data_IF_666099592468
#
_entry.id   IF_666099592468
#
_cell.length_a   1.000
_cell.length_b   1.000
_cell.length_c   1.000
_cell.angle_alpha   90.00
_cell.angle_beta   90.00
_cell.angle_gamma   90.00
#
_symmetry.space_group_name_H-M   'P 1'
#
loop_
_entity.id
_entity.type
_entity.pdbx_description
1 polymer ?
#
# COMPACT_ATOMS: atom_id res chain seq x y z
N UNK A 1 10.92 -17.93 4.50
CA UNK A 1 10.39 -17.33 4.14
C UNK A 1 11.27 -15.68 4.14
N UNK A 2 11.67 -15.40 3.01
CA UNK A 2 12.92 -13.91 2.93
C UNK A 2 11.95 -12.90 3.40
N UNK A 3 12.55 -12.41 3.86
CA UNK A 3 12.08 -10.81 5.05
C UNK A 3 13.53 -9.79 5.32
N UNK A 4 13.02 -8.80 4.94
CA UNK A 4 14.01 -7.83 4.93
C UNK A 4 13.31 -6.01 5.65
N UNK A 5 14.49 -5.50 6.08
CA UNK A 5 14.17 -4.13 6.42
C UNK A 5 13.69 -3.33 5.29
N UNK A 6 13.63 -1.72 5.22
CA UNK A 6 13.84 -1.26 3.94
C UNK A 6 15.34 -1.00 4.13
N UNK A 7 15.60 -0.65 2.59
CA UNK A 7 16.94 -0.08 2.29
C UNK A 7 16.86 1.70 2.29
N UNK A 8 17.65 2.34 2.57
CA UNK A 8 17.99 3.45 2.20
C UNK A 8 17.36 3.97 0.87
N UNK A 9 17.50 3.22 -0.39
CA UNK A 9 17.02 4.02 -1.70
C UNK A 9 15.32 3.85 -1.37
N UNK A 10 14.87 3.01 -0.83
CA UNK A 10 13.54 2.52 -0.82
C UNK A 10 12.72 3.38 0.66
N UNK A 11 13.43 4.36 1.88
CA UNK A 11 13.09 4.79 2.39
C UNK A 11 12.99 6.71 1.81
N UNK A 12 14.24 6.69 0.99
CA UNK A 12 14.44 8.10 0.36
C UNK A 12 13.25 8.04 -0.90
N UNK A 13 12.70 6.94 -1.71
CA UNK A 13 11.37 6.64 -2.10
C UNK A 13 10.17 7.32 -1.57
N UNK A 14 9.59 6.35 -0.35
CA UNK A 14 8.82 6.90 0.35
C UNK A 14 8.54 8.26 1.51
N UNK A 15 9.61 9.05 1.67
CA UNK A 15 9.78 9.93 2.56
C UNK A 15 8.72 11.09 2.13
N UNK A 16 9.04 12.00 0.76
CA UNK A 16 8.37 12.43 0.05
C UNK A 16 6.93 12.35 -0.35
N UNK A 17 6.55 11.09 -0.53
CA UNK A 17 5.14 10.69 -0.68
C UNK A 17 4.52 10.25 0.82
N UNK A 18 5.17 9.88 1.97
CA UNK A 18 4.35 9.89 3.56
C UNK A 18 4.80 10.47 4.53
N UNK A 19 5.72 11.34 4.60
CA UNK A 19 6.49 12.28 5.33
C UNK A 19 6.93 11.23 6.58
N UNK A 20 6.35 11.90 7.82
CA UNK A 20 6.68 11.21 8.87
C UNK A 20 5.27 10.11 9.39
N UNK A 21 4.83 9.53 8.50
CA UNK A 21 3.37 9.04 9.00
C UNK A 21 3.48 7.45 8.83
N UNK A 22 4.83 6.97 8.70
CA UNK A 22 5.40 5.45 8.98
C UNK A 22 6.67 5.34 9.30
N UNK A 23 6.78 4.38 10.42
CA UNK A 23 7.85 4.25 11.06
C UNK A 23 8.75 3.35 10.48
N UNK A 24 9.39 3.90 9.35
CA UNK A 24 10.47 3.61 8.27
C UNK A 24 11.51 2.61 8.75
N UNK A 25 11.78 2.55 10.17
CA UNK A 25 13.31 1.91 10.65
C UNK A 25 12.82 0.62 11.01
N UNK A 26 11.52 0.22 11.13
CA UNK A 26 10.83 -0.76 12.10
C UNK A 26 10.01 -1.76 11.05
N UNK A 27 10.20 -0.80 9.65
CA UNK A 27 9.03 -1.25 8.42
C UNK A 27 10.08 -2.92 8.02
N UNK A 28 9.60 -4.05 7.96
CA UNK A 28 9.84 -5.32 7.50
C UNK A 28 8.97 -5.50 5.96
N UNK A 29 9.52 -5.78 5.29
CA UNK A 29 8.63 -6.38 3.72
C UNK A 29 9.68 -8.05 3.61
N UNK A 30 8.60 -8.73 2.60
CA UNK A 30 8.62 -9.81 2.41
C UNK A 30 8.09 -10.50 1.13
N UNK A 31 8.61 -12.27 0.85
CA UNK A 31 8.25 -12.05 -0.41
C UNK A 31 6.96 -13.03 0.05
N UNK A 32 6.02 -13.18 -0.61
CA UNK A 32 4.83 -13.95 -0.99
C UNK A 32 4.91 -15.27 -1.31
N UNK A 33 5.09 -16.27 -0.19
CA UNK A 33 5.08 -17.63 -0.70
C UNK A 33 4.20 -18.36 -0.97
N UNK A 34 3.00 -17.73 -0.27
CA UNK A 34 1.57 -18.48 -1.00
C UNK A 34 1.25 -18.88 -2.63
N UNK A 35 1.02 -19.91 -2.72
CA UNK A 35 0.68 -20.09 -4.18
C UNK A 35 -0.55 -19.57 -4.62
N UNK A 36 -1.04 -19.05 -3.45
CA UNK A 36 -2.42 -18.46 -3.10
C UNK A 36 -2.52 -17.25 -3.83
N UNK A 37 -3.05 -16.82 -5.01
CA UNK A 37 -3.32 -16.02 -5.94
C UNK A 37 -2.60 -15.76 -7.19
N UNK A 38 -1.54 -16.42 -8.25
CA UNK A 38 -1.20 -16.27 -8.94
C UNK A 38 0.11 -15.54 -8.96
N UNK A 39 0.68 -15.18 -9.98
CA UNK A 39 1.65 -14.64 -10.29
C UNK A 39 2.10 -12.99 -10.04
N UNK A 40 0.69 -12.24 -9.80
CA UNK A 40 0.54 -11.10 -9.69
C UNK A 40 0.16 -10.25 -8.27
N UNK A 41 -0.18 -11.68 -7.32
CA UNK A 41 -0.44 -10.71 -6.05
C UNK A 41 0.37 -10.37 -4.99
N UNK A 42 0.56 -9.05 -4.91
CA UNK A 42 1.40 -8.61 -3.72
C UNK A 42 0.13 -8.38 -2.80
N UNK A 43 0.75 -8.44 -1.25
CA UNK A 43 -0.61 -8.39 -0.54
C UNK A 43 0.03 -7.62 0.79
N UNK A 44 -0.62 -6.78 1.56
CA UNK A 44 -0.53 -6.48 2.55
C UNK A 44 -1.74 -6.35 3.53
N UNK A 45 -1.81 -7.63 3.91
CA UNK A 45 -3.10 -8.15 5.04
C UNK A 45 -3.11 -7.62 6.34
N UNK A 46 -2.09 -6.92 6.94
CA UNK A 46 -2.04 -6.23 8.06
C UNK A 46 -0.53 -4.94 7.60
N UNK A 47 0.86 -5.32 8.57
CA UNK A 47 1.90 -4.16 8.52
C UNK A 47 3.30 -4.48 7.65
N UNK A 48 3.34 -5.91 7.12
CA UNK A 48 4.27 -6.49 6.46
C UNK A 48 3.93 -6.47 4.95
N UNK A 49 3.77 -5.61 3.64
CA UNK A 49 3.86 -6.36 2.69
C UNK A 49 4.39 -7.07 2.22
N UNK A 50 3.83 -8.04 1.40
CA UNK A 50 4.22 -9.36 0.67
C UNK A 50 4.34 -9.09 -0.70
N UNK A 51 5.79 -8.94 -1.52
CA UNK A 51 5.64 -8.98 -2.58
C UNK A 51 5.66 -10.42 -3.26
N UNK A 52 5.05 -10.42 -4.75
CA UNK A 52 5.54 -11.15 -6.10
C UNK A 52 6.76 -11.85 -5.88
N UNK A 53 6.82 -12.96 -5.76
CA UNK A 53 7.98 -13.68 -6.10
C UNK A 53 8.76 -13.13 -7.50
N UNK A 54 8.28 -12.74 -8.34
CA UNK A 54 8.58 -12.14 -10.28
C UNK A 54 8.83 -10.57 -9.84
N UNK A 55 8.32 -10.05 -8.74
CA UNK A 55 8.99 -8.69 -8.69
C UNK A 55 9.81 -8.58 -7.48
N UNK A 56 9.71 -9.21 -6.74
CA UNK A 56 11.17 -9.12 -5.80
C UNK A 56 12.41 -8.65 -5.94
N UNK A 57 12.70 -8.17 -5.40
CA UNK A 57 14.38 -7.25 -5.81
C UNK A 57 14.89 -6.93 -4.85
N UNK A 58 16.61 -7.04 -4.45
CA UNK A 58 16.58 -6.42 -3.54
C UNK A 58 16.68 -4.92 -3.22
N UNK A 59 16.24 -4.06 -3.66
CA UNK A 59 15.90 -2.85 -3.97
C UNK A 59 14.78 -2.23 -4.57
N UNK A 60 13.17 -1.54 -3.92
CA UNK A 60 11.97 -1.35 -5.10
C UNK A 60 12.79 0.27 -5.24
N UNK A 61 13.62 1.01 -4.72
CA UNK A 61 13.89 2.08 -4.54
C UNK A 61 14.66 1.93 -5.98
N UNK A 62 15.34 1.25 -6.57
CA UNK A 62 15.72 1.23 -7.75
C UNK A 62 15.37 0.22 -8.50
N UNK A 63 13.96 -0.31 -8.77
CA UNK A 63 13.47 -1.13 -9.38
C UNK A 63 13.01 0.00 -10.89
N UNK A 64 11.92 -0.85 -11.44
CA UNK A 64 11.71 -0.11 -12.37
C UNK A 64 10.25 0.88 -12.06
N UNK A 65 10.06 1.64 -12.93
CA UNK A 65 8.54 2.73 -12.05
C UNK A 65 7.35 1.89 -11.65
N UNK A 66 6.88 0.91 -12.83
CA UNK A 66 6.21 -0.25 -12.42
C UNK A 66 6.30 -1.23 -11.10
N UNK A 67 7.28 -1.81 -10.72
CA UNK A 67 7.83 -2.13 -9.73
C UNK A 67 7.54 -0.97 -8.28
N UNK A 68 8.05 0.07 -8.55
CA UNK A 68 8.05 1.16 -7.13
C UNK A 68 6.63 1.54 -7.33
N UNK A 69 5.60 1.85 -8.39
CA UNK A 69 4.18 1.91 -8.48
C UNK A 69 3.27 1.03 -7.22
N UNK A 70 4.19 -0.17 -7.95
CA UNK A 70 3.33 -1.68 -6.63
C UNK A 70 4.13 -1.61 -5.45
N UNK A 71 5.26 -1.23 -5.41
CA UNK A 71 5.65 -0.66 -4.00
C UNK A 71 5.04 0.07 -3.04
N UNK A 72 4.75 1.25 -3.69
CA UNK A 72 4.37 2.73 -3.33
C UNK A 72 2.44 2.14 -2.86
N UNK A 73 1.84 1.34 -3.76
CA UNK A 73 0.39 0.65 -3.01
C UNK A 73 0.34 0.04 -1.71
N UNK A 74 1.72 -0.85 -2.02
CA UNK A 74 1.71 -1.97 -0.71
C UNK A 74 2.14 -1.05 0.49
N UNK A 75 3.36 0.07 0.50
CA UNK A 75 3.18 1.03 1.35
C UNK A 75 1.76 1.84 1.86
N UNK A 76 1.18 2.01 0.90
CA UNK A 76 -0.16 2.69 1.20
C UNK A 76 -0.91 1.67 2.25
N UNK A 77 -1.15 0.87 2.02
CA UNK A 77 -2.02 -0.63 2.75
C UNK A 77 -0.84 -0.44 4.31
N UNK A 78 0.59 -0.43 4.41
CA UNK A 78 1.15 -0.54 5.69
C UNK A 78 0.35 1.09 6.24
N UNK A 79 0.48 1.83 5.89
CA UNK A 79 -0.23 3.23 6.14
C UNK A 79 -1.27 3.24 6.87
N UNK A 80 -2.35 2.44 5.97
CA UNK A 80 -3.92 2.55 6.58
C UNK A 80 -3.46 1.70 7.72
N UNK A 81 -3.08 1.17 7.92
CA UNK A 81 -2.98 0.06 8.90
C UNK A 81 -2.32 0.37 10.12
N UNK A 82 -1.22 1.51 10.09
CA UNK A 82 -1.08 2.28 11.12
C UNK A 82 -1.62 3.24 11.14
N UNK A 83 -2.46 3.28 10.49
CA UNK A 83 -3.98 4.76 10.57
C UNK A 83 -5.23 4.08 11.46
N UNK A 84 -5.03 3.00 11.71
CA UNK A 84 -6.59 2.48 12.21
C UNK A 84 -7.21 1.43 11.26
N UNK A 85 -7.44 1.48 10.11
CA UNK A 85 -7.59 0.48 9.19
C UNK A 85 -7.58 -1.08 9.46
N UNK A 86 -8.46 -1.57 8.97
CA UNK A 86 -8.51 -3.36 8.91
C UNK A 86 -8.41 -3.87 7.64
N UNK A 87 -7.20 -4.13 7.21
CA UNK A 87 -6.77 -4.31 5.32
C UNK A 87 -7.86 -5.39 5.18
N UNK A 88 -7.32 -6.56 5.88
CA UNK A 88 -8.12 -7.47 5.80
C UNK A 88 -10.03 -7.69 5.99
N UNK A 89 -10.62 -6.85 6.79
CA UNK A 89 -11.87 -6.54 6.73
C UNK A 89 -12.35 -5.97 5.54
N UNK A 90 -11.53 -5.10 5.55
CA UNK A 90 -11.69 -4.50 4.10
C UNK A 90 -11.74 -4.80 2.77
N UNK A 91 -11.17 -5.54 2.83
CA UNK A 91 -10.99 -6.37 1.37
C UNK A 91 -12.17 -7.31 1.32
N UNK A 92 -12.24 -7.92 2.20
CA UNK A 92 -13.38 -8.58 2.23
C UNK A 92 -15.12 -8.05 2.34
N UNK A 93 -14.99 -6.79 2.40
CA UNK A 93 -16.03 -5.87 1.94
C UNK A 93 -16.09 -5.58 0.54
N UNK A 94 -14.82 -5.24 -0.34
CA UNK A 94 -15.07 -4.86 -1.48
C UNK A 94 -14.99 -6.06 -2.18
N UNK A 95 -14.75 -7.29 -1.88
CA UNK A 95 -14.79 -8.91 -2.58
C UNK A 95 -16.29 -9.09 -2.50
N UNK A 96 -17.29 -8.51 -1.32
CA UNK A 96 -18.90 -8.99 -1.19
C UNK A 96 -19.02 -7.89 -2.14
N UNK A 97 -18.51 -6.91 -2.25
CA UNK A 97 -19.53 -5.77 -3.12
C UNK A 97 -19.26 -5.80 -4.70
N UNK A 98 -17.37 -6.10 -5.08
CA UNK A 98 -17.53 -6.54 -6.47
C UNK A 98 -17.35 -7.60 -6.91
N UNK A 99 -17.43 -8.66 -6.26
CA UNK A 99 -17.44 -10.62 -6.89
C UNK A 99 -16.29 -10.58 -7.50
N UNK A 100 -16.65 -11.26 -9.26
CA UNK A 100 -15.85 -11.43 -10.09
C UNK A 100 -15.24 -9.97 -10.13
N UNK A 101 -15.99 -9.18 -10.21
CA UNK A 101 -15.41 -7.74 -10.97
C UNK A 101 -14.23 -6.95 -10.12
N UNK A 102 -13.61 -7.66 -9.48
CA UNK A 102 -12.80 -6.65 -7.85
C UNK A 102 -11.59 -5.79 -8.52
N UNK A 103 -11.29 -6.06 -9.55
CA UNK A 103 -10.46 -5.47 -10.28
C UNK A 103 -11.56 -3.61 -10.89
N UNK A 104 -12.59 -3.65 -10.97
CA UNK A 104 -13.52 -1.95 -10.93
C UNK A 104 -12.62 -1.12 -9.26
N UNK A 105 -12.89 -1.94 -8.61
CA UNK A 105 -12.53 -1.78 -7.06
C UNK A 105 -11.23 -0.35 -7.19
N UNK A 106 -10.23 -0.70 -8.00
CA UNK A 106 -8.88 0.00 -8.25
C UNK A 106 -9.49 1.41 -8.72
N UNK A 107 -10.49 1.48 -9.61
CA UNK A 107 -10.40 2.43 -10.45
C UNK A 107 -11.48 3.84 -9.67
N UNK A 108 -10.58 4.83 -9.91
CA UNK A 108 -11.46 6.09 -8.88
C UNK A 108 -11.42 7.32 -10.30
N UNK A 109 -12.08 8.05 -10.15
CA UNK A 109 -12.45 9.72 -10.51
C UNK A 109 -12.37 10.56 -9.69
N UNK A 110 -11.47 12.04 -9.74
CA UNK A 110 -11.79 12.93 -8.47
C UNK A 110 -13.06 13.53 -8.51
N UNK A 111 -13.74 13.04 -9.29
CA UNK A 111 -15.20 13.82 -8.66
C UNK A 111 -16.17 12.53 -7.89
N UNK A 112 -15.41 11.51 -7.45
CA UNK A 112 -16.05 10.71 -6.41
C UNK A 112 -15.77 11.02 -4.92
N UNK A 113 -14.12 12.10 -4.81
CA UNK A 113 -14.26 12.44 -3.29
C UNK A 113 -13.04 13.64 -3.60
N UNK A 114 -13.64 14.42 -1.79
CA UNK A 114 -12.94 15.70 -1.87
C UNK A 114 -11.23 15.70 -1.25
N UNK A 115 -11.72 14.31 -0.36
CA UNK A 115 -10.50 13.70 0.21
C UNK A 115 -10.12 12.41 0.42
N UNK A 116 -9.12 11.83 0.41
CA UNK A 116 -8.33 10.39 0.54
C UNK A 116 -9.56 9.72 0.76
N UNK A 117 -10.04 10.13 2.44
CA UNK A 117 -10.42 9.52 3.14
C UNK A 117 -11.97 8.87 2.47
N UNK A 118 -12.53 9.93 1.60
CA UNK A 118 -13.79 9.62 0.44
C UNK A 118 -13.59 8.38 -0.29
N UNK A 119 -12.59 7.80 -0.69
CA UNK A 119 -12.08 6.87 -1.32
C UNK A 119 -12.37 5.15 -0.85
N UNK A 120 -12.35 4.27 -1.39
CA UNK A 120 -12.27 3.16 -0.88
C UNK A 120 -10.92 2.77 -0.24
N UNK A 121 -10.25 1.58 0.27
CA UNK A 121 -9.19 1.00 0.67
C UNK A 121 -7.92 0.91 -0.26
N UNK A 122 -8.12 0.22 -1.50
CA UNK A 122 -7.99 0.20 -2.78
C UNK A 122 -7.47 1.44 -3.79
N UNK A 123 -8.79 2.67 -3.93
CA UNK A 123 -9.00 3.49 -4.45
C UNK A 123 -7.43 4.35 -3.78
N UNK A 124 -7.72 4.01 -2.24
CA UNK A 124 -6.59 4.94 -1.68
C UNK A 124 -5.27 4.45 -2.22
N UNK A 125 -4.99 2.99 -2.04
CA UNK A 125 -3.83 2.49 -2.74
C UNK A 125 -2.75 3.15 -3.61
N UNK A 126 -4.27 3.02 -4.93
CA UNK A 126 -3.80 3.75 -6.53
C UNK A 126 -3.08 5.02 -6.18
N UNK A 127 -4.42 5.65 -5.48
CA UNK A 127 -4.01 7.44 -5.73
C UNK A 127 -2.62 8.01 -5.30
N UNK A 128 -1.99 7.19 -4.18
CA UNK A 128 -0.88 7.60 -3.39
C UNK A 128 -0.11 7.38 -4.61
N UNK A 129 0.02 5.89 -5.33
CA UNK A 129 0.71 5.95 -6.32
C UNK A 129 1.10 6.39 -7.41
N UNK A 130 -0.60 6.75 -8.08
CA UNK A 130 -0.70 7.53 -9.19
C UNK A 130 -0.41 9.23 -8.99
N UNK A 131 -0.37 9.34 -7.95
CA UNK A 131 0.23 10.75 -7.39
C UNK A 131 1.88 10.79 -7.88
N UNK A 132 2.42 9.60 -7.39
CA UNK A 132 4.31 9.96 -7.49
C UNK A 132 4.22 9.22 -8.96
N UNK A 133 3.69 9.14 -9.91
CA UNK A 133 3.83 8.72 -10.91
C UNK A 133 3.55 10.21 -11.74
N UNK A 134 2.37 11.23 -11.81
CA UNK A 134 2.15 11.82 -11.79
C UNK A 134 3.02 13.32 -11.71
N UNK A 135 3.80 13.19 -10.63
CA UNK A 135 4.63 14.01 -10.06
C UNK A 135 5.91 14.00 -11.25
N UNK A 136 6.38 12.99 -11.27
CA UNK A 136 7.47 12.47 -12.75
C UNK A 136 6.96 12.74 -13.93
N UNK A 137 5.84 13.48 -14.25
CA UNK A 137 5.19 13.76 -15.44
C UNK A 137 5.06 12.37 -16.27
N UNK A 138 4.89 11.56 -15.16
CA UNK A 138 4.02 10.13 -16.26
C UNK A 138 2.63 10.22 -15.87
N UNK A 139 2.34 8.77 -16.78
CA UNK A 139 0.37 9.20 -16.83
C UNK A 139 0.50 8.03 -15.82
N UNK A 140 -0.65 8.28 -14.68
CA UNK A 140 -1.47 7.72 -13.58
C UNK A 140 -2.24 6.65 -14.30
N UNK A 141 -2.16 5.21 -13.40
CA UNK A 141 -2.57 3.89 -13.93
C UNK A 141 -4.36 3.82 -13.70
N UNK A 142 -4.77 4.02 -12.49
CA UNK A 142 -5.84 3.81 -12.26
C UNK A 142 -6.89 5.17 -12.24
N UNK A 143 -6.30 6.16 -12.26
CA UNK A 143 -6.97 7.94 -12.37
C UNK A 143 -8.23 7.12 -14.03
N UNK A 144 -9.51 7.84 -13.88
CA UNK A 144 -11.02 7.91 -14.89
C UNK A 144 -11.13 9.16 -14.91
N UNK A 145 -11.67 9.47 -16.11
CA UNK A 145 -12.39 10.08 -16.77
C UNK A 145 -11.24 11.48 -17.17
N UNK A 146 -11.15 12.44 -16.05
CA UNK A 146 -10.36 13.48 -16.43
C UNK A 146 -8.57 13.45 -16.48
N UNK A 147 -8.14 14.50 -17.15
CA UNK A 147 -6.66 14.32 -17.49
C UNK A 147 -6.27 14.42 -16.01
N UNK A 148 -5.47 13.31 -15.20
CA UNK A 148 -5.25 13.94 -14.27
C UNK A 148 -4.29 15.19 -14.00
N UNK A 149 -3.78 15.68 -13.61
CA UNK A 149 -2.94 17.15 -13.22
C UNK A 149 -2.72 16.73 -11.82
N UNK A 150 -1.07 17.16 -11.65
CA UNK A 150 -0.41 17.12 -10.35
C UNK A 150 -1.25 17.73 -8.61
N UNK A 151 -2.23 18.80 -9.62
CA UNK A 151 -2.81 19.55 -8.25
C UNK A 151 -4.09 19.13 -7.78
N UNK A 152 -4.84 18.03 -8.51
CA UNK A 152 -5.99 17.00 -8.67
C UNK A 152 -5.38 16.47 -7.24
N UNK A 153 -4.43 15.88 -6.78
CA UNK A 153 -4.12 15.05 -6.26
C UNK A 153 -3.34 15.64 -4.87
N UNK A 154 -2.85 16.78 -4.48
CA UNK A 154 -2.45 17.51 -3.87
C UNK A 154 -3.34 17.71 -2.14
N UNK A 155 -4.31 17.81 -2.37
CA UNK A 155 -5.64 17.40 -0.95
C UNK A 155 -5.37 16.42 -0.68
N UNK A 156 -5.29 15.37 -1.49
CA UNK A 156 -5.40 13.96 -1.03
C UNK A 156 -3.79 13.44 -0.20
N UNK A 157 -2.89 14.03 -0.84
CA UNK A 157 -1.54 13.86 -0.11
C UNK A 157 -1.43 14.88 1.04
N UNK A 158 -2.23 15.81 1.17
CA UNK A 158 -2.04 17.04 2.24
C UNK A 158 -2.61 16.28 3.38
N UNK A 159 -3.84 15.81 3.53
CA UNK A 159 -4.43 14.68 4.03
C UNK A 159 -3.59 13.20 4.71
N UNK A 160 -3.24 12.90 3.51
CA UNK A 160 -1.92 11.60 3.69
C UNK A 160 -0.76 12.20 5.31
N UNK A 161 -0.37 13.07 4.93
CA UNK A 161 0.47 13.80 5.72
C UNK A 161 0.45 14.21 6.77
N UNK A 162 -1.26 14.75 6.95
CA UNK A 162 -1.34 15.31 7.92
C UNK A 162 -2.24 13.85 9.00
N UNK A 163 -1.89 12.54 8.78
CA UNK A 163 -2.63 12.05 9.64
C UNK A 163 -1.71 11.63 10.70
N UNK A 164 -0.37 12.26 10.71
CA UNK A 164 0.71 11.91 12.15
C UNK A 164 1.25 11.15 11.62
N UNK A 165 1.96 11.11 13.01
CA UNK A 165 2.75 9.46 13.29
C UNK A 165 2.19 8.59 13.25
N UNK A 166 2.37 7.21 12.91
CA UNK A 166 1.63 5.87 13.49
C UNK A 166 1.20 5.63 14.35
N UNK A 167 -0.33 5.46 14.34
CA UNK A 167 -1.35 5.18 15.83
C UNK A 167 -0.80 3.28 15.99
N UNK A 168 -0.29 3.09 17.47
CA UNK A 168 -0.04 1.64 17.47
C UNK A 168 1.71 1.59 18.22
N UNK A 169 1.31 0.18 18.66
CA UNK A 169 2.76 -0.08 18.96
C UNK A 169 3.25 -1.07 17.85
N UNK A 170 4.21 -0.94 17.40
CA UNK A 170 4.94 -1.71 16.34
C UNK A 170 5.20 -3.09 16.68
N UNK A 171 5.39 -3.40 17.98
CA UNK A 171 5.37 -4.55 18.32
C UNK A 171 4.37 -5.73 18.75
N UNK A 172 2.74 -4.65 18.67
CA UNK A 172 1.70 -5.58 18.62
C UNK A 172 1.17 -6.76 17.90
N UNK A 173 1.90 -6.42 16.20
CA UNK A 173 2.16 -7.72 15.63
C UNK A 173 2.84 -8.65 15.84
N UNK A 174 4.07 -9.03 16.55
CA UNK A 174 5.14 -10.20 16.96
C UNK A 174 4.18 -10.89 18.17
N UNK A 175 3.67 -10.63 18.73
CA UNK A 175 2.77 -10.96 19.76
C UNK A 175 1.66 -11.84 19.11
N UNK A 176 0.90 -11.10 18.24
CA UNK A 176 -0.08 -11.76 17.49
C UNK A 176 0.46 -13.00 16.05
N UNK A 177 1.77 -12.81 15.75
CA UNK A 177 2.47 -13.86 15.04
C UNK A 177 3.11 -15.29 15.80
N UNK A 178 3.54 -14.56 17.16
CA UNK A 178 3.83 -15.56 17.85
C UNK A 178 2.48 -17.01 18.34
N UNK A 179 1.99 -16.19 18.56
CA UNK A 179 0.30 -16.84 18.70
C UNK A 179 -0.33 -17.22 17.86
N UNK A 180 -0.58 -17.19 16.69
CA UNK A 180 -0.66 -18.06 15.62
C UNK A 180 0.27 -18.89 15.05
N UNK A 181 1.86 -19.26 14.73
CA UNK A 181 2.63 -20.13 14.77
C UNK A 181 2.37 -20.94 16.37
N UNK A 182 1.89 -20.65 17.17
CA UNK A 182 2.00 -21.92 18.45
C UNK A 182 0.77 -22.51 18.39
N UNK A 183 -0.67 -22.31 17.61
CA UNK A 183 -1.76 -22.41 17.64
C UNK A 183 -1.67 -23.73 16.25
N UNK A 184 -0.67 -23.22 15.26
CA UNK A 184 -0.61 -24.30 14.00
C UNK A 184 -0.12 -25.22 14.27
N UNK A 185 0.96 -25.79 15.60
CA UNK A 185 1.84 -26.80 15.90
C UNK A 185 0.80 -26.92 17.00
N UNK A 186 -0.30 -27.11 17.31
CA UNK A 186 -1.39 -27.97 18.52
C UNK A 186 -2.39 -29.20 17.25
#
# INVERSE_FOLDING_TARGET
MQERFLTSTEMALLRPIFANTLPYNELIIGVNSSEWGGHWNSITPHNIPRFAKAIWTPSFGNASDDDKWIFIHEMTHVWQWYHGQNNVMSAVRLWTQYGSNYEDAYDYNFDDGNKLSDFNFEQQACIVPDYWLVDKGLVPKNAKGMRAALSNYLPYMAELRASGPPIGDPNRYRDHVQDYELRTHL
#
